data_IF_036567793749
#
_entry.id   IF_036567793749
#
_cell.length_a   1.000
_cell.length_b   1.000
_cell.length_c   1.000
_cell.angle_alpha   90.00
_cell.angle_beta   90.00
_cell.angle_gamma   90.00
#
_symmetry.space_group_name_H-M   'P 1'
#
loop_
_entity.id
_entity.type
_entity.pdbx_description
1 polymer ?
#
# COMPACT_ATOMS: atom_id res chain seq x y z
N UNK A 1 -39.39 -13.74 -16.31
CA UNK A 1 -38.47 -14.26 -17.02
C UNK A 1 -37.34 -14.85 -16.06
N UNK A 2 -37.58 -16.29 -15.86
CA UNK A 2 -36.51 -17.08 -15.79
C UNK A 2 -36.70 -18.54 -16.55
N UNK A 3 -37.57 -19.20 -17.35
CA UNK A 3 -38.06 -20.75 -17.39
C UNK A 3 -36.76 -21.17 -18.53
N UNK A 4 -36.38 -20.36 -19.69
CA UNK A 4 -35.84 -20.98 -20.57
C UNK A 4 -34.07 -21.69 -20.08
N UNK A 5 -33.70 -21.70 -18.96
CA UNK A 5 -32.52 -21.94 -18.63
C UNK A 5 -32.43 -23.13 -18.38
N UNK A 6 -33.91 -23.69 -17.34
CA UNK A 6 -33.69 -25.36 -16.97
C UNK A 6 -34.41 -26.50 -18.10
N UNK A 7 -34.88 -25.57 -18.92
CA UNK A 7 -35.54 -26.56 -20.24
C UNK A 7 -34.10 -27.24 -20.96
N UNK A 8 -33.19 -26.52 -21.07
CA UNK A 8 -32.38 -26.42 -21.59
C UNK A 8 -31.07 -27.54 -20.87
N UNK A 9 -31.12 -27.43 -20.06
CA UNK A 9 -30.62 -28.82 -19.18
C UNK A 9 -31.07 -30.44 -19.14
N UNK A 10 -32.63 -29.95 -19.55
CA UNK A 10 -33.44 -31.62 -19.60
C UNK A 10 -32.75 -32.13 -21.04
N UNK A 11 -32.56 -30.97 -21.97
CA UNK A 11 -31.74 -31.69 -23.62
C UNK A 11 -30.33 -31.91 -23.48
N UNK A 12 -29.57 -31.22 -22.44
CA UNK A 12 -28.30 -31.55 -22.47
C UNK A 12 -27.74 -31.84 -20.76
N UNK A 13 -27.99 -32.60 -19.87
CA UNK A 13 -27.81 -32.53 -18.72
C UNK A 13 -26.44 -33.18 -18.37
N UNK A 14 -25.57 -33.17 -19.05
CA UNK A 14 -23.71 -32.96 -19.43
C UNK A 14 -23.65 -31.15 -19.15
N UNK A 15 -24.19 -30.80 -19.50
CA UNK A 15 -23.64 -29.46 -19.27
C UNK A 15 -24.13 -28.65 -18.02
N UNK A 16 -25.07 -29.39 -17.61
CA UNK A 16 -25.19 -28.99 -16.10
C UNK A 16 -24.39 -29.61 -15.01
N UNK A 17 -24.02 -30.97 -15.54
CA UNK A 17 -22.83 -31.37 -14.80
C UNK A 17 -20.90 -30.82 -15.27
N UNK A 18 -21.31 -30.73 -16.44
CA UNK A 18 -19.84 -29.53 -16.19
C UNK A 18 -19.66 -28.27 -16.15
N UNK A 19 -20.76 -27.52 -16.15
CA UNK A 19 -20.98 -26.42 -15.22
C UNK A 19 -20.93 -26.59 -14.00
N UNK A 20 -21.57 -27.49 -12.97
CA UNK A 20 -21.25 -27.45 -11.69
C UNK A 20 -19.43 -27.87 -11.47
N UNK A 21 -19.02 -28.81 -12.39
CA UNK A 21 -18.03 -29.17 -12.12
C UNK A 21 -17.25 -27.73 -12.08
N UNK A 22 -16.89 -27.38 -13.55
CA UNK A 22 -16.10 -26.01 -13.75
C UNK A 22 -16.85 -24.66 -12.25
N UNK A 23 -17.47 -24.68 -11.97
CA UNK A 23 -17.63 -23.76 -11.02
C UNK A 23 -17.46 -24.23 -9.43
N UNK A 24 -16.92 -25.90 -9.50
CA UNK A 24 -16.52 -26.08 -8.02
C UNK A 24 -15.00 -25.69 -8.25
N UNK A 25 -14.46 -26.61 -9.44
CA UNK A 25 -12.83 -26.07 -9.43
C UNK A 25 -12.77 -24.66 -9.58
N UNK A 26 -12.78 -23.79 -10.42
CA UNK A 26 -12.71 -22.24 -9.96
C UNK A 26 -12.90 -21.84 -8.58
N UNK A 27 -13.89 -22.44 -7.95
CA UNK A 27 -14.35 -22.09 -6.53
C UNK A 27 -13.10 -22.65 -5.50
N UNK A 28 -12.66 -23.69 -5.91
CA UNK A 28 -11.20 -24.17 -5.01
C UNK A 28 -9.84 -24.00 -5.45
N UNK A 29 -9.86 -23.36 -6.76
CA UNK A 29 -8.60 -22.45 -7.43
C UNK A 29 -8.47 -21.15 -6.73
N UNK A 30 -9.29 -20.39 -6.47
CA UNK A 30 -10.04 -19.60 -6.21
C UNK A 30 -9.39 -19.17 -4.28
N UNK A 31 -10.25 -20.10 -3.64
CA UNK A 31 -9.47 -20.54 -2.48
C UNK A 31 -8.12 -20.41 -1.86
N UNK A 32 -7.70 -21.31 -2.86
CA UNK A 32 -6.21 -21.40 -2.75
C UNK A 32 -4.96 -20.44 -3.41
N UNK A 33 -5.68 -19.68 -4.10
CA UNK A 33 -5.57 -18.17 -4.10
C UNK A 33 -5.38 -16.91 -3.26
N UNK A 34 -6.27 -17.13 -2.89
CA UNK A 34 -6.61 -16.28 -1.88
C UNK A 34 -6.34 -16.27 0.04
N UNK A 35 -6.43 -17.38 0.39
CA UNK A 35 -5.89 -18.08 1.32
C UNK A 35 -4.86 -17.13 1.82
N UNK A 36 -3.32 -17.21 1.11
CA UNK A 36 -2.44 -16.75 1.74
C UNK A 36 -2.71 -15.44 1.87
N UNK A 37 -3.60 -13.91 1.17
CA UNK A 37 -4.03 -13.06 1.01
C UNK A 37 -4.45 -12.52 2.35
N UNK A 38 -6.03 -13.48 2.38
CA UNK A 38 -6.53 -13.34 3.57
C UNK A 38 -6.43 -13.48 4.80
N UNK A 39 -5.21 -14.75 4.54
CA UNK A 39 -4.65 -15.09 6.33
C UNK A 39 -3.83 -13.52 6.91
N UNK A 40 -2.94 -13.31 6.24
CA UNK A 40 -1.93 -12.23 6.02
C UNK A 40 -2.55 -11.00 6.73
N UNK A 41 -4.00 -10.86 6.12
CA UNK A 41 -4.97 -9.67 6.20
C UNK A 41 -4.87 -9.30 7.65
N UNK A 42 -5.10 -7.73 7.96
CA UNK A 42 -4.68 -7.53 9.56
C UNK A 42 -5.97 -5.67 9.57
N UNK A 43 -7.11 -6.10 9.81
CA UNK A 43 -8.58 -5.17 9.39
C UNK A 43 -7.82 -3.66 10.46
N UNK A 44 -6.52 -3.08 10.79
CA UNK A 44 -6.17 -1.71 11.24
C UNK A 44 -4.90 -1.36 10.81
N UNK A 45 -4.74 -1.66 9.35
CA UNK A 45 -3.96 -0.93 8.40
C UNK A 45 -4.20 -0.58 7.19
N UNK A 46 -3.82 0.07 6.15
CA UNK A 46 -4.35 0.13 4.95
C UNK A 46 -3.43 -1.03 4.02
N UNK A 47 -2.46 -1.37 4.50
CA UNK A 47 -1.81 -2.02 3.84
C UNK A 47 -2.54 -3.25 3.40
N UNK A 48 -3.15 -4.30 4.43
CA UNK A 48 -4.27 -5.25 3.83
C UNK A 48 -5.32 -5.03 2.62
N UNK A 49 -5.23 -3.75 2.58
CA UNK A 49 -7.01 -2.97 1.43
C UNK A 49 -6.06 -3.01 0.40
N UNK A 50 -4.75 -2.38 0.54
CA UNK A 50 -3.80 -2.69 -0.69
C UNK A 50 -2.94 -3.60 -1.38
N UNK A 51 -2.96 -4.40 -0.30
CA UNK A 51 -2.31 -6.15 -1.18
C UNK A 51 -3.59 -7.05 -1.23
N UNK A 52 -4.98 -6.60 -1.11
CA UNK A 52 -5.69 -7.22 -1.50
C UNK A 52 -6.37 -6.64 -3.08
N UNK A 53 -6.22 -5.24 -3.36
CA UNK A 53 -6.14 -4.92 -4.73
C UNK A 53 -4.99 -5.08 -5.78
N UNK A 54 -3.54 -4.98 -4.88
CA UNK A 54 -2.62 -5.88 -5.39
C UNK A 54 -2.44 -6.99 -6.05
N UNK A 55 -3.36 -8.02 -5.28
CA UNK A 55 -3.20 -9.53 -5.06
C UNK A 55 -4.44 -9.99 -6.85
N UNK A 56 -5.32 -8.78 -6.03
CA UNK A 56 -6.45 -9.09 -7.30
C UNK A 56 -6.00 -8.81 -8.72
N UNK A 57 -5.21 -7.33 -9.27
CA UNK A 57 -4.66 -7.07 -9.85
C UNK A 57 -3.63 -8.43 -11.11
N UNK A 58 -2.80 -8.50 -10.01
CA UNK A 58 -2.19 -9.73 -10.50
C UNK A 58 -2.59 -10.97 -10.99
N UNK A 59 -3.77 -11.23 -10.61
CA UNK A 59 -4.30 -12.59 -11.23
C UNK A 59 -5.31 -11.85 -12.34
N UNK A 60 -5.70 -10.78 -12.34
CA UNK A 60 -6.29 -10.04 -13.67
C UNK A 60 -5.55 -10.05 -14.61
N UNK A 61 -4.29 -9.78 -14.56
CA UNK A 61 -3.11 -9.55 -15.13
C UNK A 61 -2.39 -11.06 -15.79
N UNK A 62 -2.68 -11.88 -14.87
CA UNK A 62 -2.45 -13.90 -15.11
C UNK A 62 -3.32 -13.97 -16.11
N UNK A 63 -4.83 -13.67 -16.27
CA UNK A 63 -5.96 -14.04 -16.54
C UNK A 63 -5.57 -13.82 -18.37
N UNK A 64 -5.71 -12.06 -18.69
CA UNK A 64 -5.87 -11.63 -19.29
C UNK A 64 -4.40 -11.78 -20.37
N UNK A 65 -3.16 -12.24 -19.94
CA UNK A 65 -2.00 -12.18 -20.60
C UNK A 65 -2.12 -13.73 -21.05
N UNK A 66 -2.94 -14.52 -20.32
CA UNK A 66 -3.23 -15.84 -20.88
C UNK A 66 -4.15 -15.93 -22.45
N UNK A 67 -4.87 -14.76 -22.19
CA UNK A 67 -6.04 -15.15 -23.27
C UNK A 67 -6.43 -13.29 -23.67
N UNK A 68 -5.80 -12.85 -24.56
CA UNK A 68 -5.97 -11.64 -24.90
C UNK A 68 -7.40 -11.29 -25.68
N UNK A 69 -8.30 -11.48 -24.79
CA UNK A 69 -9.57 -11.56 -25.84
C UNK A 69 -10.46 -10.14 -26.61
N UNK A 70 -9.22 -9.30 -26.65
CA UNK A 70 -10.09 -8.20 -27.02
C UNK A 70 -8.90 -7.12 -27.46
N UNK A 71 -8.92 -5.99 -28.55
CA UNK A 71 -8.31 -5.35 -29.26
C UNK A 71 -7.92 -3.99 -27.77
N UNK A 72 -6.44 -4.23 -27.42
CA UNK A 72 -5.98 -2.73 -26.60
C UNK A 72 -5.95 -3.94 -24.71
N UNK A 73 -6.23 -5.32 -25.38
CA UNK A 73 -5.63 -5.85 -24.01
C UNK A 73 -4.13 -5.42 -23.09
N UNK A 74 -2.98 -5.22 -24.18
CA UNK A 74 -1.88 -4.94 -23.66
C UNK A 74 -1.49 -3.86 -22.89
N UNK A 75 -2.70 -2.85 -23.61
CA UNK A 75 -2.84 -1.14 -22.79
C UNK A 75 -3.32 -1.34 -21.52
N UNK A 76 -4.28 -2.44 -20.93
CA UNK A 76 -4.68 -2.60 -20.29
C UNK A 76 -4.18 -3.12 -19.14
N UNK A 77 -3.36 -4.19 -19.88
CA UNK A 77 -2.12 -5.04 -18.53
C UNK A 77 -1.38 -4.28 -18.36
N UNK A 78 -0.73 -3.38 -19.08
CA UNK A 78 0.06 -2.20 -18.66
C UNK A 78 -0.13 -1.18 -17.65
N UNK A 79 -1.25 -0.83 -17.77
CA UNK A 79 -1.50 -0.07 -16.60
C UNK A 79 -2.32 -0.66 -15.94
N UNK A 80 -2.78 -2.36 -15.62
CA UNK A 80 -2.89 -2.93 -14.25
C UNK A 80 -1.61 -3.02 -13.86
N UNK A 81 -0.37 -3.08 -14.41
CA UNK A 81 1.21 -3.24 -13.67
C UNK A 81 1.31 -1.97 -13.06
N UNK A 82 1.12 -0.65 -14.01
CA UNK A 82 1.89 0.76 -13.18
C UNK A 82 0.74 0.66 -12.10
N UNK A 83 -0.54 0.19 -11.83
CA UNK A 83 -1.30 -0.40 -10.73
C UNK A 83 -0.64 -0.81 -9.68
N UNK A 84 -0.06 -1.88 -9.82
CA UNK A 84 1.09 -2.97 -9.09
C UNK A 84 1.65 -1.98 -8.54
N UNK A 85 2.66 -1.48 -9.43
CA UNK A 85 4.02 -0.62 -9.26
C UNK A 85 3.64 0.42 -7.99
N UNK A 86 2.65 1.30 -8.22
CA UNK A 86 2.34 1.96 -7.18
C UNK A 86 2.24 1.66 -5.75
N UNK A 87 1.21 0.24 -5.67
CA UNK A 87 1.44 -0.21 -4.23
C UNK A 87 2.73 -0.76 -4.15
N UNK A 88 3.25 -1.31 -4.46
CA UNK A 88 4.97 -2.13 -4.40
C UNK A 88 5.86 -0.27 -3.78
N UNK A 89 5.66 0.60 -4.88
CA UNK A 89 6.79 1.69 -4.10
C UNK A 89 5.46 2.35 -2.78
N UNK A 90 4.76 2.21 -2.78
CA UNK A 90 3.65 3.03 -1.15
C UNK A 90 4.30 1.45 -0.19
N UNK A 91 4.46 0.40 -0.33
CA UNK A 91 4.92 -0.53 0.59
C UNK A 91 6.19 -0.64 0.52
N UNK A 92 7.31 -0.18 -0.41
CA UNK A 92 8.73 0.49 0.40
C UNK A 92 8.69 1.18 0.91
N UNK A 93 7.82 1.83 1.00
CA UNK A 93 8.10 3.46 1.69
C UNK A 93 9.29 4.19 1.75
N UNK A 94 10.19 4.24 0.50
CA UNK A 94 11.40 4.93 0.44
C UNK A 94 11.08 6.60 -0.29
N UNK A 95 10.13 7.04 0.27
CA UNK A 95 9.69 8.24 -0.77
C UNK A 95 11.13 9.45 -0.29
N UNK A 96 11.46 9.10 0.98
CA UNK A 96 12.40 10.35 1.83
C UNK A 96 13.31 9.85 1.71
N UNK A 97 13.84 8.81 1.39
CA UNK A 97 15.50 8.48 1.48
C UNK A 97 16.59 9.57 1.32
N UNK A 98 15.90 10.01 -0.04
CA UNK A 98 16.88 10.83 -0.55
C UNK A 98 17.15 12.42 0.23
N UNK A 99 15.76 13.03 0.85
CA UNK A 99 15.58 14.17 1.43
C UNK A 99 16.17 13.46 2.76
N UNK A 100 16.11 12.54 3.61
CA UNK A 100 16.90 12.64 4.78
C UNK A 100 18.63 12.15 4.90
N UNK A 101 19.00 11.53 3.91
CA UNK A 101 20.20 11.49 3.79
C UNK A 101 21.19 12.82 3.49
N UNK A 102 20.35 13.52 2.95
CA UNK A 102 20.89 15.03 2.28
C UNK A 102 20.53 15.43 3.39
N UNK A 103 20.03 15.44 4.50
CA UNK A 103 19.49 16.79 5.60
C UNK A 103 20.95 15.86 6.68
N UNK A 104 20.82 14.44 6.76
CA UNK A 104 21.64 13.95 7.34
C UNK A 104 23.16 14.20 7.53
N UNK A 105 23.54 14.34 5.87
CA UNK A 105 24.75 15.11 5.40
C UNK A 105 25.15 16.40 6.16
N UNK A 106 24.20 17.35 6.22
CA UNK A 106 24.39 18.73 6.29
C UNK A 106 24.58 18.66 8.15
N UNK A 107 23.67 18.41 8.46
CA UNK A 107 23.47 18.72 10.10
C UNK A 107 24.04 17.18 10.88
N UNK A 108 24.79 16.23 10.58
CA UNK A 108 24.92 15.39 11.06
C UNK A 108 23.33 14.14 11.67
N UNK A 109 24.06 13.00 11.51
CA UNK A 109 22.89 12.07 12.18
C UNK A 109 21.94 12.69 13.65
N UNK A 110 20.65 12.25 13.29
CA UNK A 110 19.80 13.05 13.96
C UNK A 110 20.26 11.71 15.65
N UNK A 111 20.38 12.55 16.82
CA UNK A 111 20.64 12.04 17.84
C UNK A 111 19.51 12.17 18.84
N UNK A 112 18.56 11.00 19.36
CA UNK A 112 17.60 11.43 20.50
C UNK A 112 18.30 10.36 21.57
N UNK A 113 18.19 11.43 22.47
CA UNK A 113 18.35 11.44 24.25
C UNK A 113 16.98 11.49 24.98
N UNK A 114 17.25 10.29 25.82
CA UNK A 114 15.98 10.27 27.00
C UNK A 114 16.11 10.46 27.77
N UNK A 115 15.86 11.74 28.72
CA UNK A 115 16.52 11.94 30.18
C UNK A 115 15.18 11.76 30.90
N UNK A 116 15.16 11.69 32.11
CA UNK A 116 14.14 11.70 33.42
C UNK A 116 13.43 13.45 33.31
N UNK A 117 12.54 13.35 33.44
CA UNK A 117 11.69 14.62 33.75
C UNK A 117 11.97 15.11 35.43
N UNK A 118 12.48 16.37 35.56
CA UNK A 118 12.67 16.80 36.75
C UNK A 118 11.23 17.85 36.88
N UNK A 119 10.93 17.83 38.24
CA UNK A 119 10.18 18.93 38.64
C UNK A 119 10.79 19.99 38.73
N UNK A 120 10.73 21.37 38.41
CA UNK A 120 11.39 22.46 37.93
C UNK A 120 11.13 23.08 39.45
N UNK A 121 10.66 23.17 39.91
CA UNK A 121 10.33 23.44 41.95
C UNK A 121 10.96 23.01 42.66
N UNK A 122 11.12 21.65 42.90
CA UNK A 122 11.29 20.42 43.44
C UNK A 122 12.73 20.35 43.68
N UNK A 123 13.06 19.95 42.20
CA UNK A 123 14.15 18.85 41.66
C UNK A 123 14.27 18.07 41.77
N UNK A 124 13.07 17.48 41.97
CA UNK A 124 12.95 16.26 41.89
C UNK A 124 12.37 15.22 40.94
N UNK A 125 13.28 14.32 40.80
CA UNK A 125 13.04 13.12 39.70
C UNK A 125 11.57 12.60 39.31
N UNK A 126 10.65 13.11 38.27
CA UNK A 126 9.12 12.84 38.36
C UNK A 126 9.79 11.11 37.44
N UNK A 127 9.62 9.89 38.36
CA UNK A 127 10.10 8.43 37.78
C UNK A 127 8.38 8.38 36.30
N UNK A 128 7.64 9.21 36.36
CA UNK A 128 6.50 8.77 35.50
C UNK A 128 6.92 9.85 34.29
N UNK A 129 7.52 10.55 33.97
CA UNK A 129 7.85 11.31 32.97
C UNK A 129 9.38 11.77 32.31
N UNK A 130 9.59 10.67 31.34
CA UNK A 130 10.93 11.63 30.52
C UNK A 130 10.70 12.16 29.90
N UNK A 131 11.83 12.82 29.28
CA UNK A 131 11.64 13.91 28.19
C UNK A 131 12.44 13.22 26.75
N UNK A 132 12.08 13.77 25.37
CA UNK A 132 12.96 13.23 24.64
C UNK A 132 13.56 14.64 24.21
N UNK A 133 14.48 14.50 23.97
CA UNK A 133 15.50 15.68 23.39
C UNK A 133 16.07 15.18 21.91
N UNK A 134 16.04 15.97 21.36
CA UNK A 134 16.72 15.57 19.97
C UNK A 134 17.63 16.54 19.57
N UNK A 135 18.73 15.96 19.26
CA UNK A 135 19.58 17.26 18.88
C UNK A 135 20.76 16.97 17.24
N UNK A 136 21.31 17.92 16.67
CA UNK A 136 21.98 17.24 15.41
C UNK A 136 22.88 17.88 15.56
N UNK A 137 24.59 17.35 15.47
CA UNK A 137 26.00 17.48 16.01
C UNK A 137 26.13 19.13 15.51
N UNK A 138 25.69 19.38 14.00
CA UNK A 138 26.10 20.15 13.42
C UNK A 138 25.08 21.76 13.50
N UNK A 139 24.20 21.90 14.38
CA UNK A 139 23.40 22.51 14.76
C UNK A 139 23.84 23.22 16.22
N UNK A 140 24.83 23.52 16.79
CA UNK A 140 25.20 24.29 17.87
C UNK A 140 24.34 25.17 18.47
N UNK A 141 23.10 26.02 17.78
CA UNK A 141 22.84 27.50 18.32
C UNK A 141 21.12 27.24 17.94
N UNK A 142 20.32 27.72 18.74
CA UNK A 142 19.07 27.22 19.00
C UNK A 142 18.46 27.60 17.57
N UNK A 143 18.92 28.82 16.56
CA UNK A 143 18.75 29.60 15.45
C UNK A 143 18.41 27.86 13.90
N UNK A 144 19.68 27.47 14.19
CA UNK A 144 20.59 26.30 13.60
C UNK A 144 19.53 25.43 13.78
N UNK A 145 19.47 24.90 14.88
CA UNK A 145 18.40 23.79 15.11
C UNK A 145 17.16 23.83 14.50
N UNK A 146 16.68 25.41 14.94
CA UNK A 146 15.25 25.80 14.39
C UNK A 146 15.35 25.63 12.85
N UNK A 147 16.55 25.49 12.21
CA UNK A 147 16.29 25.42 10.69
C UNK A 147 16.68 24.20 10.34
N UNK A 148 17.53 23.09 10.87
CA UNK A 148 17.06 21.76 10.21
C UNK A 148 16.26 21.29 11.33
N UNK A 149 15.42 21.43 12.43
CA UNK A 149 13.97 21.19 11.75
C UNK A 149 13.10 21.90 11.32
N UNK A 150 13.08 22.75 10.78
CA UNK A 150 12.19 23.05 8.94
C UNK A 150 12.36 22.48 7.86
N UNK A 151 14.13 21.82 7.44
CA UNK A 151 14.17 21.18 6.54
C UNK A 151 13.65 19.74 6.72
N UNK A 152 13.52 19.19 8.17
CA UNK A 152 13.27 18.12 8.25
C UNK A 152 11.73 18.00 7.94
N UNK A 153 11.65 18.62 8.61
CA UNK A 153 9.83 18.77 8.49
C UNK A 153 9.24 18.98 6.90
N UNK A 154 10.29 19.63 6.22
CA UNK A 154 10.13 19.66 4.34
C UNK A 154 10.31 18.73 3.78
N UNK A 155 10.90 17.25 4.73
CA UNK A 155 11.19 16.15 4.07
C UNK A 155 10.39 15.23 4.68
N UNK A 156 9.58 15.12 5.58
CA UNK A 156 8.18 14.83 5.83
C UNK A 156 7.38 15.01 5.22
N UNK A 157 6.67 16.35 4.65
CA UNK A 157 5.90 17.43 4.25
C UNK A 157 5.76 16.58 2.38
N UNK A 158 7.46 16.31 2.07
CA UNK A 158 7.89 16.26 0.46
C UNK A 158 7.42 14.41 0.56
N UNK A 159 7.73 13.99 1.42
CA UNK A 159 7.71 12.40 1.63
C UNK A 159 5.58 12.02 1.63
N UNK A 160 5.10 12.66 2.21
CA UNK A 160 3.66 12.41 2.64
C UNK A 160 2.83 12.98 0.98
N UNK A 161 3.63 13.62 0.71
CA UNK A 161 2.81 14.30 -1.22
C UNK A 161 3.00 13.22 -1.99
N UNK A 162 4.17 12.51 -1.99
CA UNK A 162 4.92 11.31 -2.99
C UNK A 162 3.67 10.25 -3.17
N UNK A 163 3.62 9.80 -1.51
CA UNK A 163 2.80 8.89 -1.30
C UNK A 163 0.98 9.43 -1.65
N UNK A 164 0.81 10.18 -1.31
CA UNK A 164 -0.11 10.59 -1.38
C UNK A 164 -0.74 11.19 -2.95
N UNK A 165 0.15 11.21 -3.57
CA UNK A 165 0.35 11.31 -5.29
C UNK A 165 0.10 9.92 -6.09
N UNK A 166 0.71 9.06 -5.60
CA UNK A 166 1.36 7.85 -5.94
C UNK A 166 -0.36 7.04 -5.99
N UNK A 167 -1.14 7.22 -4.68
CA UNK A 167 -2.38 6.79 -4.13
C UNK A 167 -3.32 7.68 -4.88
N UNK A 168 -3.41 8.78 -5.39
CA UNK A 168 -4.66 9.20 -5.70
C UNK A 168 -4.71 8.79 -7.48
N UNK A 169 -3.51 8.88 -8.15
CA UNK A 169 -3.16 7.81 -9.07
C UNK A 169 -3.43 6.63 -9.11
N UNK A 170 -3.47 5.63 -8.80
CA UNK A 170 -3.85 4.50 -8.34
C UNK A 170 -5.34 4.53 -8.57
N UNK A 171 -6.19 4.89 -7.32
CA UNK A 171 -7.54 5.41 -7.32
C UNK A 171 -8.44 5.82 -8.84
N UNK A 172 -7.33 7.07 -9.39
CA UNK A 172 -7.70 7.78 -10.61
C UNK A 172 -7.67 6.58 -11.87
N UNK A 173 -6.77 5.65 -11.87
CA UNK A 173 -6.78 4.59 -13.07
C UNK A 173 -7.40 3.48 -12.43
N UNK A 174 -7.82 2.94 -11.63
CA UNK A 174 -8.87 1.89 -11.49
C UNK A 174 -10.24 2.73 -11.32
N UNK A 175 -10.50 3.78 -10.75
CA UNK A 175 -12.11 4.47 -11.61
C UNK A 175 -12.12 4.79 -12.85
N UNK A 176 -11.06 5.20 -13.80
CA UNK A 176 -11.21 5.24 -14.72
C UNK A 176 -11.31 3.78 -15.36
N UNK A 177 -11.25 2.66 -15.49
CA UNK A 177 -10.82 1.41 -16.00
C UNK A 177 -11.76 0.21 -15.11
N UNK A 178 -12.56 0.33 -14.15
CA UNK A 178 -13.00 -0.82 -13.50
C UNK A 178 -14.42 -1.25 -14.48
N UNK A 179 -14.67 -1.31 -15.37
CA UNK A 179 -15.49 -1.53 -16.25
C UNK A 179 -15.71 -2.46 -17.15
N UNK A 180 -13.84 -1.88 -17.60
CA UNK A 180 -13.48 -2.53 -19.01
C UNK A 180 -12.39 -3.82 -17.98
N UNK A 181 -12.26 -3.79 -17.14
CA UNK A 181 -10.99 -4.89 -16.62
C UNK A 181 -11.97 -5.78 -15.69
#
# INVERSE_FOLDING_TARGET
MPDYRWSYYLTAPWELVDEWYRAVKFGIRNLFQWFPVVWADRHYTSWGMFNVIRHKLVLMQRELSRNPYYVGAERDLHLMHICELLIERYFADKYSERCFKRHEEKWGEMRDFWEPSYDHETGDIDPNYCMSFTDWPNAPTPKLEGKAWKEMRACFDHERKLADQDIQYLFKLLSKHYRRW
#
